data_IF_783625738367
#
_entry.id   IF_783625738367
#
_cell.length_a   1.000
_cell.length_b   1.000
_cell.length_c   1.000
_cell.angle_alpha   90.00
_cell.angle_beta   90.00
_cell.angle_gamma   90.00
#
_symmetry.space_group_name_H-M   'P 1'
#
loop_
_entity.id
_entity.type
_entity.pdbx_description
1 polymer ?
#
# COMPACT_ATOMS: atom_id res chain seq x y z
N UNK A 1 -14.71 -15.85 20.25
CA UNK A 1 -13.82 -14.87 20.96
C UNK A 1 -13.90 -13.50 20.33
N UNK A 2 -14.54 -12.90 20.69
CA UNK A 2 -14.31 -11.44 20.03
C UNK A 2 -12.93 -10.63 20.12
N UNK A 3 -12.35 -10.56 19.63
CA UNK A 3 -10.67 -10.08 19.56
C UNK A 3 -11.10 -8.13 19.57
N UNK A 4 -10.71 -7.72 20.91
CA UNK A 4 -11.36 -6.68 21.81
C UNK A 4 -10.16 -5.52 20.76
N UNK A 5 -10.70 -4.90 20.35
CA UNK A 5 -9.97 -3.80 19.49
C UNK A 5 -9.20 -2.82 20.29
N UNK A 6 -8.29 -2.68 21.28
CA UNK A 6 -8.17 -2.34 21.83
C UNK A 6 -7.34 -1.08 21.31
N UNK A 7 -7.61 0.22 22.18
CA UNK A 7 -7.49 1.51 21.46
C UNK A 7 -5.49 1.47 21.44
N UNK A 8 -4.86 0.69 21.50
CA UNK A 8 -3.64 0.80 21.49
C UNK A 8 -3.01 0.42 20.14
N UNK A 9 -4.19 -1.05 19.69
CA UNK A 9 -3.81 -1.71 18.51
C UNK A 9 -3.68 -0.65 17.43
N UNK A 10 -4.92 0.16 17.07
CA UNK A 10 -4.95 1.80 15.80
C UNK A 10 -3.43 2.47 15.86
N UNK A 11 -3.20 2.63 17.18
CA UNK A 11 -2.05 3.62 17.57
C UNK A 11 -0.98 2.83 16.54
N UNK A 12 -0.48 1.93 17.56
CA UNK A 12 0.55 1.02 16.39
C UNK A 12 1.06 0.88 14.91
N UNK A 13 -0.18 0.52 14.65
CA UNK A 13 -0.67 0.41 13.36
C UNK A 13 -0.31 1.70 12.24
N UNK A 14 -0.50 2.77 13.12
CA UNK A 14 -0.58 4.30 12.35
C UNK A 14 1.02 4.89 12.47
N UNK A 15 1.54 4.32 13.90
CA UNK A 15 2.76 4.54 13.54
C UNK A 15 3.91 4.03 13.03
N UNK A 16 3.40 2.74 12.31
CA UNK A 16 4.25 1.77 11.47
C UNK A 16 3.90 2.43 10.15
N UNK A 17 2.61 2.59 9.97
CA UNK A 17 2.55 3.52 8.62
C UNK A 17 3.07 4.63 8.16
N UNK A 18 3.55 5.40 9.69
CA UNK A 18 4.12 6.71 9.41
C UNK A 18 5.67 6.53 8.73
N UNK A 19 5.78 5.91 9.88
CA UNK A 19 7.15 5.13 9.35
C UNK A 19 7.75 4.74 8.13
N UNK A 20 6.93 3.83 7.76
CA UNK A 20 7.14 3.15 6.54
C UNK A 20 6.96 4.53 5.53
N UNK A 21 6.25 5.35 5.23
CA UNK A 21 5.90 6.49 4.03
C UNK A 21 7.43 7.29 4.72
N UNK A 22 8.03 7.52 5.73
CA UNK A 22 8.77 8.89 5.65
C UNK A 22 9.79 8.48 5.55
N UNK A 23 10.48 7.31 4.65
CA UNK A 23 11.80 7.28 3.66
C UNK A 23 11.37 8.06 2.51
N UNK A 24 10.25 7.64 1.97
CA UNK A 24 9.60 8.36 1.13
C UNK A 24 9.41 9.92 1.09
N UNK A 25 9.37 10.23 1.83
CA UNK A 25 8.97 11.65 1.83
C UNK A 25 10.33 12.20 2.06
N UNK A 26 11.26 12.19 2.85
CA UNK A 26 12.78 12.24 2.98
C UNK A 26 13.28 12.51 1.38
N UNK A 27 13.31 11.31 0.87
CA UNK A 27 13.44 11.05 -0.17
C UNK A 27 13.39 12.16 -0.80
N UNK A 28 11.58 12.61 -0.86
CA UNK A 28 10.98 13.62 -2.29
C UNK A 28 11.98 15.32 -1.92
N UNK A 29 11.81 15.29 -0.18
CA UNK A 29 12.30 16.61 0.11
C UNK A 29 13.67 16.70 -0.09
N UNK A 30 14.57 15.72 -0.07
CA UNK A 30 15.52 15.92 -0.13
C UNK A 30 15.70 16.08 -1.86
N UNK A 31 14.99 15.14 -2.83
CA UNK A 31 15.29 15.40 -4.19
C UNK A 31 15.08 17.09 -4.87
N UNK A 32 13.37 17.54 -4.19
CA UNK A 32 13.07 18.74 -4.64
C UNK A 32 14.14 19.86 -3.68
N UNK A 33 14.71 19.57 -2.92
CA UNK A 33 15.64 20.61 -2.48
C UNK A 33 16.83 20.64 -3.26
N UNK A 34 17.32 19.41 -3.02
CA UNK A 34 19.27 19.22 -3.64
C UNK A 34 18.42 18.81 -5.71
N UNK A 35 17.98 19.08 -5.94
CA UNK A 35 17.84 18.54 -7.70
C UNK A 35 18.59 17.27 -7.79
N UNK A 36 19.32 16.69 -6.80
CA UNK A 36 20.13 15.23 -6.94
C UNK A 36 19.43 13.86 -6.55
N UNK A 37 18.89 13.27 -7.74
CA UNK A 37 18.18 12.19 -7.29
C UNK A 37 19.38 11.24 -6.47
N UNK A 38 20.49 10.87 -6.51
CA UNK A 38 21.19 10.21 -5.85
C UNK A 38 21.22 10.38 -4.50
N UNK A 39 22.14 11.68 -3.83
CA UNK A 39 21.62 12.35 -2.68
C UNK A 39 20.50 11.91 -2.06
N UNK A 40 19.30 12.26 -2.74
CA UNK A 40 18.08 11.85 -2.36
C UNK A 40 18.40 10.04 -2.76
N UNK A 41 18.55 9.55 -2.81
CA UNK A 41 18.37 8.01 -2.79
C UNK A 41 19.18 7.53 -1.85
N UNK A 42 20.21 8.07 -1.44
CA UNK A 42 20.99 7.93 -0.40
C UNK A 42 20.78 7.96 1.31
N UNK A 43 19.33 9.05 0.75
CA UNK A 43 18.94 9.56 2.50
C UNK A 43 17.80 8.61 2.38
N UNK A 44 17.39 8.02 1.55
CA UNK A 44 15.99 7.19 1.35
C UNK A 44 16.38 5.76 1.99
N UNK A 45 17.62 5.61 1.06
CA UNK A 45 18.74 4.04 1.50
C UNK A 45 18.80 4.31 3.34
N UNK A 46 19.26 5.66 3.73
CA UNK A 46 19.93 5.39 5.03
C UNK A 46 18.75 5.23 5.95
N UNK A 47 18.05 5.67 5.84
CA UNK A 47 16.88 5.53 6.31
C UNK A 47 15.89 4.58 6.72
N UNK A 48 15.87 3.88 5.65
CA UNK A 48 15.05 2.56 5.16
C UNK A 48 16.42 1.64 6.07
N UNK A 49 17.66 1.78 6.17
CA UNK A 49 18.56 0.40 6.74
C UNK A 49 18.19 1.17 8.46
N UNK A 50 18.15 2.57 8.88
CA UNK A 50 18.08 2.82 10.23
C UNK A 50 16.87 2.38 10.70
N UNK A 51 15.83 2.38 9.81
CA UNK A 51 14.30 1.55 10.32
C UNK A 51 14.26 -0.06 10.42
N UNK A 52 15.11 -0.54 9.49
CA UNK A 52 15.89 -2.04 9.76
C UNK A 52 16.28 -2.41 11.18
N UNK A 53 17.71 -1.71 11.03
CA UNK A 53 18.51 -2.05 12.25
C UNK A 53 17.98 -1.74 13.55
N UNK A 54 16.60 -0.79 13.68
CA UNK A 54 15.91 -0.39 14.79
C UNK A 54 14.72 -1.67 15.42
N UNK A 55 14.19 -2.14 14.09
CA UNK A 55 13.32 -3.55 13.88
C UNK A 55 13.45 -4.41 14.78
N UNK A 56 14.86 -5.16 13.98
CA UNK A 56 15.42 -6.19 14.16
C UNK A 56 15.73 -6.88 16.01
N UNK A 57 16.21 -5.71 16.57
CA UNK A 57 16.37 -6.16 18.19
C UNK A 57 15.52 -6.32 19.02
N UNK A 58 14.17 -5.68 18.42
CA UNK A 58 12.84 -5.40 18.88
C UNK A 58 11.79 -7.33 18.63
N UNK A 59 12.44 -8.04 18.23
CA UNK A 59 12.10 -9.46 17.45
C UNK A 59 10.50 -9.30 16.82
N UNK A 60 10.13 -8.44 16.27
CA UNK A 60 9.06 -8.19 15.57
C UNK A 60 8.95 -8.52 14.42
N UNK A 61 8.16 -9.49 14.44
CA UNK A 61 7.89 -9.93 13.31
C UNK A 61 7.25 -9.51 12.23
N UNK A 62 8.53 -8.88 11.42
CA UNK A 62 8.52 -8.30 9.91
C UNK A 62 7.91 -9.16 8.70
N UNK A 63 7.37 -8.16 8.07
CA UNK A 63 6.16 -8.77 7.00
C UNK A 63 7.54 -9.38 5.98
N UNK A 64 7.27 -10.36 4.81
CA UNK A 64 7.87 -10.31 3.95
C UNK A 64 7.52 -9.28 2.75
N UNK A 65 6.66 -8.87 2.77
CA UNK A 65 5.93 -7.46 1.96
C UNK A 65 7.32 -6.23 2.68
N UNK A 66 7.63 -6.05 4.09
CA UNK A 66 8.66 -4.99 4.34
C UNK A 66 9.97 -5.21 3.79
N UNK A 67 10.46 -6.60 3.91
CA UNK A 67 11.81 -7.38 3.55
C UNK A 67 11.75 -6.92 2.62
N UNK A 68 10.61 -7.38 1.34
CA UNK A 68 10.75 -7.23 -0.45
C UNK A 68 11.04 -5.54 -0.52
N UNK A 69 10.52 -4.82 -0.06
CA UNK A 69 10.29 -3.25 -0.36
C UNK A 69 11.81 -2.90 0.53
N UNK A 70 12.48 -3.44 1.46
CA UNK A 70 13.82 -3.05 2.08
C UNK A 70 14.98 -3.59 1.27
N UNK A 71 14.74 -4.61 -0.11
CA UNK A 71 15.58 -5.41 -0.30
C UNK A 71 15.52 -4.40 -1.65
N UNK A 72 14.75 -3.65 -2.09
CA UNK A 72 14.49 -3.01 -3.59
C UNK A 72 14.86 -1.55 -3.34
N UNK A 73 14.85 -0.84 -2.40
CA UNK A 73 15.30 0.17 -1.85
C UNK A 73 16.98 0.19 -1.56
N UNK A 74 17.50 -0.97 -0.68
CA UNK A 74 18.74 -1.33 -0.98
C UNK A 74 19.79 -1.64 -2.11
N UNK A 75 18.88 -2.77 -3.05
CA UNK A 75 19.70 -3.15 -4.27
C UNK A 75 19.47 -1.80 -4.72
N UNK A 76 18.30 -1.84 -5.67
CA UNK A 76 18.00 -0.75 -6.57
C UNK A 76 18.78 0.53 -6.20
N UNK A 77 18.59 1.24 -5.33
CA UNK A 77 19.11 2.38 -4.93
C UNK A 77 20.59 2.26 -4.79
N UNK A 78 21.47 1.04 -3.89
CA UNK A 78 23.12 1.44 -4.31
C UNK A 78 23.21 0.83 -5.40
N UNK A 79 22.22 0.27 -6.31
CA UNK A 79 22.83 0.15 -7.72
C UNK A 79 22.52 1.25 -8.71
N UNK A 80 21.83 2.11 -8.35
CA UNK A 80 21.45 3.54 -8.78
C UNK A 80 22.93 4.78 -8.70
N UNK A 81 23.51 4.47 -7.74
CA UNK A 81 24.39 5.03 -6.71
C UNK A 81 25.61 4.77 -7.52
N UNK A 82 25.79 3.75 -7.51
CA UNK A 82 27.23 2.37 -7.69
C UNK A 82 27.21 2.92 -9.53
N UNK A 83 25.98 2.95 -10.16
CA UNK A 83 26.12 2.77 -11.73
C UNK A 83 25.80 4.48 -12.36
N UNK A 84 25.76 5.18 -11.44
CA UNK A 84 25.05 6.93 -12.14
C UNK A 84 23.69 6.92 -12.72
N UNK A 85 23.07 5.78 -12.58
CA UNK A 85 21.71 5.49 -13.06
C UNK A 85 20.51 5.59 -12.23
N UNK A 86 19.87 6.58 -12.78
CA UNK A 86 18.42 6.96 -11.97
C UNK A 86 17.94 6.00 -12.57
N UNK A 87 17.51 4.90 -13.36
CA UNK A 87 16.67 3.96 -14.42
C UNK A 87 16.52 3.27 -12.88
N UNK A 88 17.39 2.76 -12.17
CA UNK A 88 17.32 2.12 -10.93
C UNK A 88 15.80 2.34 -10.09
N UNK A 89 16.36 3.35 -9.48
CA UNK A 89 15.46 4.44 -8.31
C UNK A 89 14.20 4.25 -9.60
N UNK A 90 14.19 4.71 -10.03
CA UNK A 90 12.54 4.62 -11.27
C UNK A 90 11.84 3.52 -11.33
N UNK A 91 12.72 2.04 -11.55
CA UNK A 91 12.11 0.86 -11.68
C UNK A 91 11.13 0.44 -10.03
N UNK A 92 11.97 1.15 -8.89
CA UNK A 92 12.08 0.50 -7.78
C UNK A 92 9.93 0.27 -7.18
N UNK A 93 9.26 1.70 -7.57
CA UNK A 93 8.43 1.68 -7.40
C UNK A 93 7.16 0.61 -8.46
N UNK A 94 7.63 0.62 -9.56
CA UNK A 94 7.31 -0.20 -10.53
C UNK A 94 6.80 -1.37 -10.29
N UNK A 95 8.00 -1.89 -9.90
CA UNK A 95 8.53 -3.58 -9.42
C UNK A 95 7.37 -3.71 -8.18
N UNK A 96 7.67 -3.02 -7.11
CA UNK A 96 6.48 -3.08 -6.20
C UNK A 96 5.29 -3.32 -6.02
N UNK A 97 4.44 -2.35 -6.77
CA UNK A 97 3.11 -1.90 -7.08
C UNK A 97 2.72 -3.09 -8.35
N UNK A 98 4.04 -3.72 -9.33
CA UNK A 98 3.52 -5.01 -10.13
C UNK A 98 3.38 -5.72 -9.07
N UNK A 99 4.35 -6.15 -8.46
CA UNK A 99 4.24 -7.50 -7.31
C UNK A 99 2.99 -7.27 -6.35
N UNK A 100 2.49 -5.94 -6.11
CA UNK A 100 0.99 -5.88 -5.41
C UNK A 100 0.15 -6.69 -6.12
N UNK A 101 0.02 -6.32 -7.41
CA UNK A 101 -0.95 -6.53 -8.27
C UNK A 101 -1.13 -8.07 -8.70
N UNK A 102 0.33 -8.35 -8.64
CA UNK A 102 0.33 -10.13 -8.97
C UNK A 102 -0.07 -11.00 -8.04
N UNK A 103 0.18 -10.21 -6.73
CA UNK A 103 -0.46 -11.20 -5.53
C UNK A 103 -1.84 -10.86 -5.27
N UNK A 104 -2.42 -9.71 -6.20
CA UNK A 104 -4.34 -9.51 -6.08
C UNK A 104 -4.42 -10.44 -7.57
N UNK A 105 -3.93 -10.77 -7.50
CA UNK A 105 -4.84 -11.74 -9.14
C UNK A 105 -5.15 -13.25 -8.23
N UNK A 106 -4.38 -13.27 -7.31
CA UNK A 106 -5.10 -14.42 -6.11
C UNK A 106 -6.53 -14.50 -6.23
N UNK A 107 -7.13 -15.32 -6.63
CA UNK A 107 -8.58 -15.36 -6.29
C UNK A 107 -9.01 -15.25 -4.56
N UNK A 108 -9.90 -14.83 -4.38
CA UNK A 108 -10.31 -14.85 -2.79
C UNK A 108 -9.45 -14.25 -2.00
N UNK A 109 -8.41 -12.97 -2.78
CA UNK A 109 -7.57 -12.35 -1.46
C UNK A 109 -8.24 -11.43 -0.92
N UNK A 110 -9.01 -11.01 -1.44
CA UNK A 110 -10.00 -9.67 -0.82
C UNK A 110 -10.99 -10.06 0.39
N UNK A 111 -11.49 -11.76 0.11
CA UNK A 111 -12.75 -12.23 1.58
C UNK A 111 -10.98 -11.89 2.67
N UNK A 112 -10.34 -11.72 2.62
CA UNK A 112 -8.93 -12.16 4.16
C UNK A 112 -8.91 -10.52 4.70
N UNK A 113 -9.23 -9.17 3.93
CA UNK A 113 -9.50 -8.03 4.19
C UNK A 113 -10.69 -7.09 4.71
N UNK A 114 -11.49 -7.83 3.63
CA UNK A 114 -13.57 -7.16 3.70
C UNK A 114 -13.68 -8.12 5.54
N UNK A 115 -15.06 -7.90 6.30
CA UNK A 115 -15.46 -8.30 7.11
C UNK A 115 -16.46 -9.69 6.34
N UNK A 116 -15.72 -10.87 7.18
CA UNK A 116 -16.85 -11.92 7.23
C UNK A 116 -18.43 -11.99 6.93
N UNK A 117 -18.70 -11.05 7.94
CA UNK A 117 -20.12 -10.96 7.64
C UNK A 117 -21.03 -10.49 6.49
N UNK A 118 -19.72 -9.45 5.72
CA UNK A 118 -20.28 -8.39 4.90
C UNK A 118 -20.19 -9.43 3.85
N UNK A 119 -18.99 -10.07 3.28
CA UNK A 119 -19.08 -11.04 2.26
C UNK A 119 -20.13 -11.70 2.47
N UNK A 120 -20.39 -12.19 3.17
CA UNK A 120 -21.59 -13.31 3.64
C UNK A 120 -22.80 -12.62 2.49
N UNK A 121 -23.24 -11.46 2.60
CA UNK A 121 -24.26 -10.64 1.66
C UNK A 121 -24.16 -10.57 0.46
N UNK A 122 -22.74 -10.75 -0.12
CA UNK A 122 -22.40 -10.25 -1.43
C UNK A 122 -22.27 -10.66 -2.34
N UNK A 123 -22.31 -10.70 -3.45
CA UNK A 123 -22.68 -11.86 -4.60
C UNK A 123 -20.69 -12.11 -4.89
N UNK A 124 -20.65 -13.47 -4.83
CA UNK A 124 -19.61 -13.96 -4.80
C UNK A 124 -18.44 -13.03 -6.11
N UNK A 125 -19.33 -13.40 -7.40
CA UNK A 125 -19.26 -12.25 -8.90
C UNK A 125 -18.44 -10.77 -8.14
N UNK A 126 -19.12 -10.03 -7.39
CA UNK A 126 -18.75 -8.71 -7.42
C UNK A 126 -17.69 -9.19 -6.40
N UNK A 127 -17.32 -9.50 -5.53
CA UNK A 127 -15.96 -9.90 -4.51
C UNK A 127 -15.18 -10.07 -5.28
N UNK A 128 -15.24 -10.67 -6.68
CA UNK A 128 -14.03 -11.50 -7.17
C UNK A 128 -13.81 -10.25 -8.06
N UNK A 129 -14.48 -9.65 -9.27
CA UNK A 129 -14.59 -8.46 -10.39
C UNK A 129 -13.31 -7.23 -9.47
N UNK A 130 -14.04 -7.01 -8.14
CA UNK A 130 -13.43 -6.54 -7.35
C UNK A 130 -12.26 -6.14 -6.76
N UNK A 131 -12.16 -7.36 -6.57
CA UNK A 131 -10.36 -8.44 -6.57
C UNK A 131 -9.73 -7.58 -7.60
N UNK A 132 -10.15 -8.07 -8.77
CA UNK A 132 -9.66 -8.01 -10.09
C UNK A 132 -9.29 -6.45 -10.37
N UNK A 133 -10.14 -5.89 -9.77
CA UNK A 133 -9.94 -3.66 -10.32
C UNK A 133 -9.46 -3.62 -9.16
N UNK A 134 -8.93 -3.39 -8.30
CA UNK A 134 -7.59 -3.18 -7.37
C UNK A 134 -6.41 -3.71 -8.03
N UNK A 135 -6.14 -5.31 -8.95
CA UNK A 135 -4.77 -5.38 -9.43
C UNK A 135 -4.56 -5.03 -10.56
N UNK A 136 -5.87 -4.43 -10.77
CA UNK A 136 -5.87 -3.67 -12.55
C UNK A 136 -5.03 -2.41 -12.17
N UNK A 137 -5.65 -1.54 -11.49
CA UNK A 137 -4.95 -0.15 -10.68
C UNK A 137 -4.02 0.05 -9.91
N UNK A 138 -3.50 -1.12 -9.70
CA UNK A 138 -2.15 -1.64 -8.89
C UNK A 138 -0.59 -1.57 -10.13
N UNK A 139 -1.28 -2.34 -11.32
CA UNK A 139 -0.84 -2.81 -12.48
C UNK A 139 -0.70 -1.22 -13.14
N UNK A 140 -1.68 -0.62 -13.72
CA UNK A 140 -1.77 0.53 -13.98
C UNK A 140 -0.81 1.72 -13.32
N UNK A 141 -0.58 1.67 -11.86
CA UNK A 141 0.05 2.68 -11.58
C UNK A 141 1.45 2.30 -11.69
N UNK A 142 1.78 1.08 -11.35
CA UNK A 142 3.32 0.69 -11.80
C UNK A 142 3.72 0.98 -13.52
N UNK A 143 2.71 0.92 -14.38
CA UNK A 143 3.00 1.52 -16.12
C UNK A 143 3.17 2.84 -16.00
N UNK A 144 2.27 3.46 -15.35
CA UNK A 144 2.26 5.26 -14.97
C UNK A 144 3.55 5.47 -14.69
N UNK A 145 3.95 5.08 -13.56
CA UNK A 145 5.31 5.27 -13.02
C UNK A 145 6.01 5.64 -14.05
N UNK A 146 6.36 4.35 -14.77
CA UNK A 146 7.25 4.27 -15.95
C UNK A 146 7.69 5.50 -16.98
N UNK A 147 6.02 5.86 -17.43
CA UNK A 147 5.50 6.60 -18.34
C UNK A 147 5.84 7.89 -17.53
N UNK A 148 5.22 8.40 -16.54
CA UNK A 148 6.07 9.88 -15.94
C UNK A 148 7.33 10.40 -15.57
N UNK A 149 8.25 9.45 -15.37
CA UNK A 149 9.47 9.57 -15.22
C UNK A 149 10.46 9.61 -17.17
N UNK A 150 8.99 9.20 -17.96
CA UNK A 150 9.87 9.34 -19.13
C UNK A 150 9.38 10.56 -19.70
N UNK A 151 8.27 10.60 -19.40
CA UNK A 151 7.36 11.73 -20.33
C UNK A 151 8.07 13.17 -19.90
N UNK A 152 7.74 13.32 -17.70
CA UNK A 152 7.59 14.48 -17.64
C UNK A 152 9.09 14.60 -16.63
N UNK A 153 9.88 13.59 -17.19
CA UNK A 153 11.17 13.88 -15.94
C UNK A 153 11.06 12.88 -14.54
N UNK A 154 12.46 13.47 -14.22
CA UNK A 154 12.67 12.66 -12.87
C UNK A 154 11.98 13.39 -11.40
N UNK A 155 11.83 15.15 -11.64
CA UNK A 155 10.66 15.72 -10.29
C UNK A 155 9.27 15.81 -10.42
N UNK A 156 8.77 15.32 -11.41
CA UNK A 156 7.67 15.17 -11.78
C UNK A 156 6.94 13.71 -11.35
N UNK A 157 8.07 12.97 -11.69
CA UNK A 157 7.86 11.24 -11.24
C UNK A 157 7.98 10.99 -9.77
N UNK A 158 9.40 12.06 -9.05
CA UNK A 158 9.67 11.57 -7.54
C UNK A 158 8.01 12.52 -6.57
N UNK A 159 7.12 13.48 -7.23
CA UNK A 159 5.98 13.70 -6.57
C UNK A 159 4.82 12.80 -6.95
N UNK A 160 4.77 12.52 -8.41
CA UNK A 160 3.92 11.38 -8.79
C UNK A 160 4.11 9.97 -7.52
N UNK A 161 5.21 9.59 -7.83
CA UNK A 161 5.52 7.80 -6.82
C UNK A 161 5.12 8.07 -5.14
N UNK A 162 5.06 9.52 -5.08
CA UNK A 162 4.84 9.42 -3.68
C UNK A 162 3.76 9.69 -3.25
N UNK A 163 3.00 10.54 -4.30
CA UNK A 163 1.47 10.82 -3.89
C UNK A 163 0.03 9.89 -4.79
N UNK A 164 0.57 8.86 -5.38
CA UNK A 164 -0.43 8.29 -6.52
C UNK A 164 -0.85 6.84 -5.75
N UNK A 165 -0.08 6.49 -4.75
CA UNK A 165 -0.64 5.18 -4.33
C UNK A 165 -1.61 5.76 -3.11
N UNK A 166 -1.45 7.22 -2.68
CA UNK A 166 -2.64 7.40 -1.37
C UNK A 166 -3.71 7.81 -2.09
N UNK A 167 -3.56 8.46 -3.53
CA UNK A 167 -5.10 8.53 -4.21
C UNK A 167 -5.60 7.42 -4.80
N UNK A 168 -4.69 6.50 -5.39
CA UNK A 168 -5.36 5.43 -5.83
C UNK A 168 -6.36 4.50 -4.93
N UNK A 169 -5.55 4.65 -3.14
CA UNK A 169 -6.15 4.09 -1.97
C UNK A 169 -7.39 4.93 -1.83
N UNK A 170 -7.27 5.86 -1.62
CA UNK A 170 -8.19 6.81 -1.65
C UNK A 170 -9.82 6.86 -2.24
N UNK A 171 -9.47 6.55 -3.85
CA UNK A 171 -10.21 6.28 -4.53
C UNK A 171 -11.20 4.89 -4.75
N UNK A 172 -10.10 3.69 -4.41
CA UNK A 172 -10.87 2.46 -4.47
C UNK A 172 -11.41 2.05 -3.35
N UNK A 173 -11.07 2.56 -1.80
CA UNK A 173 -11.76 2.64 -0.63
C UNK A 173 -13.05 3.49 -0.76
N UNK A 174 -12.69 5.01 -1.17
CA UNK A 174 -14.12 5.65 -1.53
C UNK A 174 -15.12 5.07 -2.16
N UNK A 175 -14.96 4.70 -3.63
CA UNK A 175 -15.63 3.66 -4.32
C UNK A 175 -16.89 2.34 -3.23
N UNK A 176 -15.36 1.43 -2.70
CA UNK A 176 -15.96 0.29 -1.45
C UNK A 176 -16.75 0.95 -1.19
N UNK A 177 -16.69 1.84 -0.14
CA UNK A 177 -17.56 2.57 0.84
C UNK A 177 -19.02 3.15 0.19
N UNK A 178 -18.54 3.75 -0.73
CA UNK A 178 -20.11 3.89 -1.34
C UNK A 178 -20.94 2.61 -2.00
N UNK A 179 -20.50 1.91 -2.26
CA UNK A 179 -20.91 0.26 -3.24
C UNK A 179 -21.62 -0.65 -2.53
N UNK A 180 -20.43 -0.90 -1.45
CA UNK A 180 -20.93 -2.11 -0.81
C UNK A 180 -21.92 -2.04 0.97
N UNK A 181 -21.97 -0.89 1.72
CA UNK A 181 -23.01 -1.12 2.83
C UNK A 181 -24.44 -1.21 2.05
N UNK A 182 -24.28 -0.32 0.98
CA UNK A 182 -25.98 -0.48 1.16
C UNK A 182 -26.66 -1.44 0.17
N UNK A 183 -25.12 -2.21 -0.54
CA UNK A 183 -26.04 -3.89 -0.65
C UNK A 183 -26.13 -4.48 0.28
N UNK A 184 -25.14 -4.73 0.87
CA UNK A 184 -24.79 -5.71 2.60
C UNK A 184 -25.84 -5.31 3.07
N UNK A 185 -26.52 -3.74 3.03
CA UNK A 185 -27.83 -3.35 3.89
C UNK A 185 -29.38 -4.04 2.97
N UNK A 186 -29.33 -3.77 1.65
CA UNK A 186 -30.28 -4.60 1.48
C UNK A 186 -30.30 -5.91 0.84
N UNK A 187 -29.55 -7.04 0.75
CA UNK A 187 -29.40 -7.92 1.20
C UNK A 187 -29.60 -8.46 2.93
N UNK A 188 -29.42 -8.07 3.78
CA UNK A 188 -29.19 -8.36 4.75
C UNK A 188 -31.09 -8.03 5.15
N UNK A 189 -31.59 -7.36 4.97
CA UNK A 189 -32.98 -6.79 5.23
C UNK A 189 -33.89 -7.92 4.17
N UNK A 190 -33.72 -8.10 2.99
CA UNK A 190 -34.13 -9.48 2.00
C UNK A 190 -33.92 -10.99 2.57
N UNK A 191 -33.17 -10.61 3.72
CA UNK A 191 -33.01 -12.20 4.28
C UNK A 191 -33.81 -12.00 5.73
N UNK A 192 -33.98 -11.11 6.21
CA UNK A 192 -34.53 -10.74 7.62
C UNK A 192 -33.73 -10.71 8.65
N UNK A 193 -31.97 -10.44 8.37
CA UNK A 193 -31.37 -10.10 9.17
C UNK A 193 -31.20 -9.00 9.73
N UNK A 194 -31.16 -8.58 10.85
CA UNK A 194 -30.90 -6.87 11.03
C UNK A 194 -29.61 -7.01 11.65
N UNK A 195 -28.48 -5.87 11.17
CA UNK A 195 -27.25 -5.79 10.93
C UNK A 195 -26.78 -4.76 12.63
N UNK A 196 -27.91 -4.57 13.06
CA UNK A 196 -28.19 -3.77 14.33
C UNK A 196 -26.97 -4.47 15.07
N UNK A 197 -25.66 -4.18 15.80
CA UNK A 197 -24.51 -4.41 16.42
C UNK A 197 -25.07 -5.47 17.39
N UNK A 198 -24.08 -6.36 17.64
CA UNK A 198 -24.28 -6.90 19.22
C UNK A 198 -23.75 -6.14 20.45
N UNK A 199 -24.45 -5.06 20.55
CA UNK A 199 -24.55 -4.25 21.31
C UNK A 199 -25.39 -4.84 22.54
N UNK A 200 -24.68 -5.23 23.93
CA UNK A 200 -25.32 -5.48 25.26
C UNK A 200 -26.21 -6.59 25.35
N UNK A 201 -25.58 -7.82 25.42
CA UNK A 201 -26.07 -8.62 26.40
C UNK A 201 -24.87 -8.96 27.90
N UNK A 202 -25.63 -8.31 28.87
CA UNK A 202 -24.71 -8.33 30.14
C UNK A 202 -24.08 -9.25 30.45
#
# INVERSE_FOLDING_TARGET
MAGELSPGAGLGSLKRLVVDVLSGWAFLAAFLTTNNIFLATGVGVAIGLGQAIWMIPRRQKVDPMQWMALALVVGLGSASILTRNPTFVVFKPSIFEGCLALMMLRPGWMGRYAPARAIEFLPPALVLVWGYLWAAAWFALAASNLLVARVYGLKAWAIYTNLSPFVLLAVLFGAGLLVFPPMVRRAARARGVSLSSPAAKG
#
